data_IF_756678718663
#
_entry.id   IF_756678718663
#
_cell.length_a   1.000
_cell.length_b   1.000
_cell.length_c   1.000
_cell.angle_alpha   90.00
_cell.angle_beta   90.00
_cell.angle_gamma   90.00
#
_symmetry.space_group_name_H-M   'P 1'
#
loop_
_entity.id
_entity.type
_entity.pdbx_description
1 polymer ?
#
# COMPACT_ATOMS: atom_id res chain seq x y z
N UNK A 1 -5.22 -4.09 -6.94
CA UNK A 1 -3.63 -3.84 -6.48
C UNK A 1 -3.49 -2.94 -5.24
N UNK A 2 -2.84 -3.12 -4.32
CA UNK A 2 -2.93 -2.85 -3.23
C UNK A 2 -0.98 -2.40 -2.87
N UNK A 3 -1.17 -1.07 -2.12
CA UNK A 3 0.15 -0.70 -1.38
C UNK A 3 -0.81 -0.10 -0.02
N UNK A 4 0.33 -1.05 0.96
CA UNK A 4 -0.20 -0.96 2.00
C UNK A 4 0.89 -0.60 3.19
N UNK A 5 1.43 0.75 3.91
CA UNK A 5 2.01 0.79 4.42
C UNK A 5 2.73 -0.27 5.62
N UNK A 6 3.85 -0.78 5.37
CA UNK A 6 4.55 -1.88 6.08
C UNK A 6 4.90 -0.71 7.45
N UNK A 7 4.35 -0.25 8.54
CA UNK A 7 4.87 0.14 9.47
C UNK A 7 5.78 -0.21 10.38
N UNK A 8 5.10 -1.56 11.01
CA UNK A 8 6.03 -3.20 11.08
C UNK A 8 5.60 -4.16 10.52
N UNK A 9 6.14 -4.85 10.82
CA UNK A 9 6.37 -6.51 9.83
C UNK A 9 5.10 -7.06 10.30
N UNK A 10 4.69 -7.16 11.90
CA UNK A 10 3.50 -8.31 12.69
C UNK A 10 2.52 -7.54 12.11
N UNK A 11 2.53 -6.15 12.08
CA UNK A 11 1.20 -5.40 11.50
C UNK A 11 0.97 -5.54 10.17
N UNK A 12 1.85 -5.48 9.23
CA UNK A 12 1.86 -6.13 7.83
C UNK A 12 1.50 -6.95 7.35
N UNK A 13 1.66 -8.15 8.10
CA UNK A 13 1.45 -9.58 8.35
C UNK A 13 -0.23 -10.05 8.64
N UNK A 14 -0.42 -9.28 9.52
CA UNK A 14 -1.17 -9.38 10.45
C UNK A 14 -2.68 -8.89 9.51
N UNK A 15 -2.71 -7.92 8.73
CA UNK A 15 -3.39 -7.25 8.00
C UNK A 15 -3.68 -7.64 6.40
N UNK A 16 -2.99 -8.29 6.14
CA UNK A 16 -2.66 -9.22 4.59
C UNK A 16 -3.36 -10.15 4.79
N UNK A 17 -3.54 -11.42 6.22
CA UNK A 17 -4.05 -12.21 6.97
C UNK A 17 -5.40 -12.33 6.75
N UNK A 18 -5.49 -10.89 7.71
CA UNK A 18 -6.63 -10.63 7.80
C UNK A 18 -7.96 -10.47 6.79
N UNK A 19 -7.21 -9.59 5.99
CA UNK A 19 -8.29 -9.49 4.65
C UNK A 19 -7.76 -10.48 3.48
N UNK A 20 -7.20 -11.40 3.92
CA UNK A 20 -7.33 -12.39 2.99
C UNK A 20 -6.59 -11.72 1.26
N UNK A 21 -5.69 -10.72 1.69
CA UNK A 21 -5.21 -10.35 0.38
C UNK A 21 -4.13 -11.07 -0.35
N UNK A 22 -4.06 -11.40 -1.70
CA UNK A 22 -3.38 -11.75 -2.78
C UNK A 22 -1.97 -11.21 -2.71
N UNK A 23 -0.59 -12.19 -1.73
CA UNK A 23 0.77 -11.10 -1.99
C UNK A 23 1.34 -10.72 -3.45
N UNK A 24 0.43 -11.43 -4.17
CA UNK A 24 1.39 -11.55 -5.80
C UNK A 24 0.78 -9.82 -5.79
N UNK A 25 -0.22 -9.10 -4.99
CA UNK A 25 -0.31 -7.71 -5.81
C UNK A 25 -0.57 -6.90 -4.38
N UNK A 26 -0.06 -7.09 -3.50
CA UNK A 26 0.47 -5.97 -2.52
C UNK A 26 2.26 -6.07 -2.18
N UNK A 27 2.27 -4.40 -2.60
CA UNK A 27 3.50 -4.36 -1.98
C UNK A 27 4.59 -4.80 -3.31
N UNK A 28 4.17 -5.10 -4.25
CA UNK A 28 4.57 -5.65 -5.51
C UNK A 28 6.15 -4.82 -5.75
N UNK A 29 6.20 -3.82 -5.51
CA UNK A 29 8.12 -3.50 -5.41
C UNK A 29 8.82 -3.02 -3.94
N UNK A 30 8.31 -4.11 -3.27
CA UNK A 30 8.79 -3.70 -1.85
C UNK A 30 8.11 -2.59 -1.12
N UNK A 31 8.29 -2.99 -0.03
CA UNK A 31 7.26 -1.66 1.03
C UNK A 31 8.15 -1.26 1.77
N UNK A 32 8.02 -0.64 2.98
CA UNK A 32 8.61 0.52 3.95
C UNK A 32 9.85 -0.34 4.65
N UNK A 33 9.67 -1.61 5.00
CA UNK A 33 10.93 -2.34 5.50
C UNK A 33 11.59 -2.64 4.58
N UNK A 34 11.73 -2.42 3.32
CA UNK A 34 13.06 -2.42 2.29
C UNK A 34 12.95 -1.45 1.88
N UNK A 35 12.28 -0.14 1.94
CA UNK A 35 12.65 1.54 1.41
C UNK A 35 12.63 2.39 2.17
N UNK A 36 12.01 2.34 3.37
CA UNK A 36 11.94 2.97 4.58
C UNK A 36 10.63 3.80 4.95
N UNK A 37 10.39 4.19 5.85
CA UNK A 37 8.75 4.80 6.54
C UNK A 37 9.39 6.41 6.56
N UNK A 38 9.55 7.19 6.05
CA UNK A 38 9.50 8.62 6.22
C UNK A 38 8.03 9.55 6.74
N UNK A 39 7.91 9.45 8.12
CA UNK A 39 6.42 9.57 8.54
C UNK A 39 5.74 10.65 7.69
N UNK A 40 6.64 11.30 7.37
CA UNK A 40 5.59 13.31 6.52
C UNK A 40 5.63 12.76 5.00
N UNK A 41 6.25 11.60 4.63
CA UNK A 41 6.15 11.30 3.15
C UNK A 41 5.75 9.95 2.70
N UNK A 42 5.37 9.02 3.65
CA UNK A 42 5.00 7.57 3.16
C UNK A 42 3.44 7.79 2.46
N UNK A 43 2.57 8.57 2.98
CA UNK A 43 1.28 9.00 2.25
C UNK A 43 1.78 8.74 1.01
N UNK A 44 2.42 9.84 0.25
CA UNK A 44 2.96 10.47 -0.93
C UNK A 44 3.94 9.29 -1.53
N UNK A 45 4.33 8.20 -1.05
CA UNK A 45 5.20 7.55 -1.55
C UNK A 45 4.00 6.42 -1.63
N UNK A 46 3.66 5.51 -1.02
CA UNK A 46 2.58 4.47 -1.16
C UNK A 46 1.62 4.85 -2.59
N UNK A 47 0.92 5.94 -2.44
CA UNK A 47 0.26 6.56 -3.27
C UNK A 47 1.19 6.46 -4.90
N UNK A 48 2.31 7.36 -4.87
CA UNK A 48 3.19 7.21 -5.68
C UNK A 48 3.69 5.94 -6.49
N UNK A 49 4.23 4.99 -5.72
CA UNK A 49 4.33 3.66 -6.08
C UNK A 49 3.02 2.96 -6.74
N UNK A 50 1.84 3.09 -5.89
CA UNK A 50 0.80 2.17 -6.93
C UNK A 50 0.30 3.08 -7.99
N UNK A 51 0.28 4.01 -8.14
CA UNK A 51 -0.31 4.77 -9.59
C UNK A 51 0.85 4.50 -10.53
N UNK A 52 2.13 4.22 -10.39
CA UNK A 52 3.27 3.59 -11.12
C UNK A 52 3.09 2.52 -12.02
N UNK A 53 2.39 1.79 -10.75
CA UNK A 53 2.29 0.18 -11.01
C UNK A 53 1.20 -0.21 -11.82
N UNK A 54 -0.07 0.87 -11.10
CA UNK A 54 -1.46 0.64 -12.22
C UNK A 54 -0.72 1.04 -13.68
N UNK A 55 0.03 1.94 -13.87
CA UNK A 55 -0.06 2.37 -15.24
C UNK A 55 0.75 1.11 -16.01
N UNK A 56 2.20 0.21 -15.33
CA UNK A 56 2.38 -0.87 -15.75
C UNK A 56 1.97 -2.43 -16.16
N UNK A 57 0.98 -2.07 -14.94
CA UNK A 57 0.09 -3.58 -15.06
C UNK A 57 -1.20 -3.30 -16.42
N UNK A 58 -1.53 -1.81 -16.39
CA UNK A 58 -2.71 -1.40 -16.86
C UNK A 58 -4.12 -1.98 -16.16
N UNK A 59 -3.80 -1.77 -14.44
CA UNK A 59 -4.51 -1.58 -13.45
C UNK A 59 -6.11 -1.33 -13.78
N UNK A 60 -7.07 -1.60 -13.26
CA UNK A 60 -8.37 -0.52 -13.50
C UNK A 60 -8.34 -0.20 -11.83
N UNK A 61 -8.35 -0.91 -10.93
CA UNK A 61 -8.65 -0.55 -9.44
C UNK A 61 -6.86 -0.49 -8.49
N UNK A 62 -7.30 0.12 -7.67
CA UNK A 62 -5.79 0.07 -6.56
C UNK A 62 -6.48 0.85 -5.35
N UNK A 63 -5.82 0.12 -4.47
CA UNK A 63 -6.06 0.51 -2.80
C UNK A 63 -4.64 0.99 -2.25
N UNK A 64 -4.39 2.66 -1.60
CA UNK A 64 -3.33 2.64 -0.93
C UNK A 64 -3.60 3.28 0.78
N UNK A 65 -3.50 2.52 1.65
CA UNK A 65 -3.57 2.50 3.05
C UNK A 65 -2.56 2.68 4.08
N UNK A 66 -2.34 3.29 4.98
CA UNK A 66 -1.81 3.49 5.84
C UNK A 66 -2.68 3.49 6.85
N UNK A 67 -1.76 2.82 8.31
CA UNK A 67 -1.97 3.57 9.92
C UNK A 67 -1.47 4.44 10.17
N UNK A 68 -2.36 5.28 10.85
CA UNK A 68 -1.30 6.27 11.61
C UNK A 68 -2.18 6.17 13.12
N UNK A 69 -1.20 7.19 14.05
CA UNK A 69 -1.25 6.84 15.04
C UNK A 69 -2.75 6.62 16.13
N UNK A 70 -2.64 6.43 17.03
CA UNK A 70 -4.21 6.58 17.90
C UNK A 70 -5.07 5.30 17.17
N UNK A 71 -4.35 3.86 16.66
CA UNK A 71 -5.26 3.41 16.52
C UNK A 71 -6.36 3.72 15.17
N UNK A 72 -5.88 4.37 14.76
CA UNK A 72 -6.50 5.01 13.09
C UNK A 72 -5.54 4.66 12.33
N UNK A 73 -6.56 4.75 10.68
CA UNK A 73 -5.95 4.45 9.85
C UNK A 73 -6.75 5.54 8.73
N UNK A 74 -5.96 5.66 7.44
CA UNK A 74 -6.62 5.59 6.31
C UNK A 74 -6.42 4.69 5.07
N UNK A 75 -7.58 5.09 4.11
CA UNK A 75 -7.35 4.11 3.09
C UNK A 75 -7.69 4.86 1.57
N UNK A 76 -7.15 5.00 0.51
CA UNK A 76 -7.91 6.00 -0.72
C UNK A 76 -7.64 4.74 -1.69
N UNK A 77 -9.24 4.45 -2.33
CA UNK A 77 -9.45 3.79 -3.52
C UNK A 77 -9.33 4.79 -4.96
N UNK A 78 -8.24 4.10 -5.99
CA UNK A 78 -8.57 4.40 -7.09
C UNK A 78 -8.87 3.94 -8.15
N UNK A 79 -9.27 4.55 -9.49
CA UNK A 79 -9.51 3.79 -10.43
C UNK A 79 -8.81 4.46 -11.25
N UNK A 80 -8.91 3.89 -12.75
CA UNK A 80 -8.09 4.63 -14.01
C UNK A 80 -8.75 3.97 -15.38
N UNK A 81 -8.24 4.67 -16.07
CA UNK A 81 -9.31 4.94 -17.81
C UNK A 81 -8.40 4.05 -18.78
N UNK A 82 -7.46 2.89 -18.23
CA UNK A 82 -6.34 2.73 -19.09
C UNK A 82 -7.48 1.61 -20.12
#
# INVERSE_FOLDING_TARGET
LVEANEAFAAQAISVNKELGLNPEKVNVNGGAIALGHPIGASGARVLVTLLHEMQKRKSKKGLATLCIGGGMGIAMCLETEF
#
